data_IF_404073280356
#
_entry.id   IF_404073280356
#
_cell.length_a   1.000
_cell.length_b   1.000
_cell.length_c   1.000
_cell.angle_alpha   90.00
_cell.angle_beta   90.00
_cell.angle_gamma   90.00
#
_symmetry.space_group_name_H-M   'P 1'
#
loop_
_entity.id
_entity.type
_entity.pdbx_description
1 polymer ?
#
# COMPACT_ATOMS: atom_id res chain seq x y z
N UNK A 1 22.57 14.97 -15.19
CA UNK A 1 21.48 15.44 -13.93
C UNK A 1 20.72 13.81 -13.88
N UNK A 2 21.50 13.23 -12.25
CA UNK A 2 20.88 11.69 -12.06
C UNK A 2 19.48 11.85 -11.76
N UNK A 3 18.58 10.88 -12.60
CA UNK A 3 17.30 11.32 -12.90
C UNK A 3 16.83 11.20 -11.34
N UNK A 4 15.12 11.24 -11.46
CA UNK A 4 15.11 11.37 -10.25
C UNK A 4 14.60 9.69 -9.89
N UNK A 5 14.90 9.54 -8.42
CA UNK A 5 14.31 8.44 -8.26
C UNK A 5 12.80 7.86 -8.09
N UNK A 6 12.33 7.19 -8.71
CA UNK A 6 10.78 6.76 -9.01
C UNK A 6 10.58 5.30 -8.61
N UNK A 7 9.50 5.22 -7.27
CA UNK A 7 9.49 4.17 -6.84
C UNK A 7 7.62 3.98 -6.94
N UNK A 8 7.50 2.81 -7.30
CA UNK A 8 6.29 2.01 -6.93
C UNK A 8 6.15 1.74 -5.58
N UNK A 9 5.34 2.40 -4.85
CA UNK A 9 5.68 1.73 -3.46
C UNK A 9 4.16 0.89 -3.08
N UNK A 10 3.59 0.41 -4.39
CA UNK A 10 2.12 -0.34 -3.89
C UNK A 10 2.14 -1.57 -5.67
N UNK A 11 2.75 -3.07 -5.57
CA UNK A 11 2.69 -3.74 -6.22
C UNK A 11 2.67 -5.27 -5.94
N UNK A 12 2.07 -6.06 -6.79
CA UNK A 12 2.52 -7.61 -5.82
C UNK A 12 2.03 -8.76 -7.43
N UNK A 13 3.31 -9.27 -7.00
CA UNK A 13 3.02 -10.64 -7.31
C UNK A 13 2.43 -12.09 -7.14
N UNK A 14 1.80 -13.01 -7.90
CA UNK A 14 1.22 -13.93 -7.50
C UNK A 14 1.31 -15.15 -8.35
N UNK A 15 1.12 -16.41 -7.95
CA UNK A 15 1.24 -17.50 -8.35
C UNK A 15 -0.60 -18.55 -8.36
N UNK A 16 -1.27 -18.99 -9.28
CA UNK A 16 -2.41 -19.28 -9.10
C UNK A 16 -2.12 -20.55 -8.10
N UNK A 17 -1.04 -21.61 -8.29
CA UNK A 17 -0.66 -22.64 -7.99
C UNK A 17 -0.56 -23.19 -6.64
N UNK A 18 -0.46 -21.37 -5.82
CA UNK A 18 0.10 -21.67 -4.38
C UNK A 18 -1.31 -21.95 -3.49
N UNK A 19 -2.46 -21.76 -4.36
CA UNK A 19 -3.63 -22.26 -3.75
C UNK A 19 -3.91 -20.81 -2.54
N UNK A 20 -3.22 -19.95 -2.12
CA UNK A 20 -3.36 -19.08 -1.21
C UNK A 20 -4.16 -17.62 -1.17
N UNK A 21 -5.07 -17.80 -2.58
CA UNK A 21 -5.07 -16.18 -2.90
C UNK A 21 -6.99 -16.51 -2.89
N UNK A 22 -7.48 -16.34 -1.70
CA UNK A 22 -8.58 -17.37 -1.61
C UNK A 22 -9.66 -15.78 -2.33
N UNK A 23 -9.49 -14.76 -2.43
CA UNK A 23 -10.17 -13.47 -3.37
C UNK A 23 -10.32 -13.45 -5.08
N UNK A 24 -8.81 -14.12 -4.97
CA UNK A 24 -8.84 -14.38 -6.75
C UNK A 24 -9.39 -15.34 -7.05
N UNK A 25 -10.68 -14.81 -7.83
CA UNK A 25 -11.68 -16.03 -8.46
C UNK A 25 -11.49 -15.69 -10.29
N UNK A 26 -11.64 -16.20 -10.66
CA UNK A 26 -12.20 -16.56 -12.05
C UNK A 26 -12.81 -15.22 -12.52
N UNK A 27 -13.71 -14.97 -11.84
CA UNK A 27 -14.65 -13.61 -12.11
C UNK A 27 -13.92 -12.17 -12.33
N UNK A 28 -12.37 -12.33 -11.45
CA UNK A 28 -11.77 -11.17 -11.70
C UNK A 28 -10.46 -11.52 -13.07
N UNK A 29 -11.26 -11.78 -14.19
CA UNK A 29 -10.49 -12.83 -15.33
C UNK A 29 -9.43 -11.96 -15.69
N UNK A 30 -9.45 -10.78 -16.07
CA UNK A 30 -8.39 -9.33 -16.18
C UNK A 30 -7.03 -9.96 -15.44
N UNK A 31 -7.67 -10.63 -14.00
CA UNK A 31 -6.12 -10.74 -13.34
C UNK A 31 -6.03 -12.45 -12.34
N UNK A 32 -6.85 -12.61 -13.09
CA UNK A 32 -7.07 -14.46 -12.95
C UNK A 32 -5.80 -15.18 -13.58
N UNK A 33 -4.63 -14.42 -13.78
CA UNK A 33 -3.24 -15.55 -13.74
C UNK A 33 -2.20 -15.73 -13.36
N UNK A 34 -1.20 -15.72 -13.35
CA UNK A 34 -0.02 -15.70 -12.78
C UNK A 34 0.75 -14.42 -13.31
N UNK A 35 1.21 -13.79 -11.87
CA UNK A 35 1.55 -12.35 -12.67
C UNK A 35 3.27 -12.88 -11.51
N UNK A 36 4.50 -11.66 -12.25
CA UNK A 36 5.76 -12.44 -11.96
C UNK A 36 6.53 -10.68 -12.64
N UNK A 37 7.58 -11.05 -12.27
CA UNK A 37 9.05 -10.21 -12.57
C UNK A 37 8.87 -9.23 -13.97
N UNK A 38 8.67 -10.51 -14.88
CA UNK A 38 8.96 -10.70 -16.30
C UNK A 38 7.99 -9.91 -16.58
N UNK A 39 6.15 -9.95 -16.34
CA UNK A 39 5.26 -9.50 -16.72
C UNK A 39 5.49 -7.66 -16.64
N UNK A 40 6.13 -7.26 -15.16
CA UNK A 40 5.80 -6.30 -14.78
C UNK A 40 7.63 -5.29 -15.44
N UNK A 41 8.51 -6.07 -15.49
CA UNK A 41 9.67 -5.32 -15.69
C UNK A 41 9.32 -4.54 -17.24
N UNK A 42 9.27 -4.54 -18.32
CA UNK A 42 8.45 -3.94 -19.48
C UNK A 42 8.01 -2.83 -19.20
N UNK A 43 6.54 -2.44 -18.29
CA UNK A 43 6.04 -1.84 -17.67
C UNK A 43 6.93 -0.55 -17.36
N UNK A 44 8.00 -1.27 -16.09
CA UNK A 44 8.62 -0.19 -15.27
C UNK A 44 9.67 0.50 -16.35
N UNK A 45 10.41 -0.29 -16.92
CA UNK A 45 10.94 0.34 -18.53
C UNK A 45 10.26 1.09 -19.39
N UNK A 46 9.24 1.25 -19.71
CA UNK A 46 8.79 2.42 -20.30
C UNK A 46 8.33 3.02 -19.69
N UNK A 47 8.13 3.34 -18.12
CA UNK A 47 7.24 4.33 -17.21
C UNK A 47 8.38 4.88 -16.53
N UNK A 48 9.99 4.30 -16.79
CA UNK A 48 10.79 5.24 -16.31
C UNK A 48 10.14 4.78 -15.00
N UNK A 49 9.90 3.57 -13.78
CA UNK A 49 9.68 3.88 -12.80
C UNK A 49 11.23 2.51 -12.79
N UNK A 50 11.71 3.24 -11.47
CA UNK A 50 13.05 2.12 -11.28
C UNK A 50 12.82 1.08 -9.99
N UNK A 51 11.97 1.24 -9.01
CA UNK A 51 12.19 0.06 -7.89
C UNK A 51 10.71 0.13 -7.41
N UNK A 52 10.62 -0.67 -7.12
CA UNK A 52 8.94 -1.46 -6.39
C UNK A 52 8.95 -1.85 -5.28
N UNK A 53 8.06 -1.83 -4.52
CA UNK A 53 7.43 -2.56 -3.12
C UNK A 53 6.83 -3.06 -3.58
N UNK A 54 7.24 -4.83 -3.09
CA UNK A 54 6.01 -5.97 -3.70
C UNK A 54 5.37 -5.62 -2.31
N UNK A 55 4.18 -5.89 -2.47
CA UNK A 55 3.12 -6.15 -0.89
C UNK A 55 2.85 -7.39 -1.48
N UNK A 56 2.23 -7.89 -0.08
CA UNK A 56 1.54 -9.20 0.05
C UNK A 56 0.32 -9.02 -0.46
N UNK A 57 -0.43 -10.13 -1.18
CA UNK A 57 -1.91 -10.46 -1.68
C UNK A 57 -2.32 -11.51 -1.19
N UNK A 58 -1.73 -12.84 -0.17
CA UNK A 58 -2.58 -13.99 0.93
C UNK A 58 -1.85 -13.15 2.52
N UNK A 59 -2.74 -14.07 2.91
CA UNK A 59 -2.72 -13.69 4.52
C UNK A 59 -1.72 -15.00 4.99
N UNK A 60 -0.71 -14.90 4.40
CA UNK A 60 0.40 -16.58 5.26
C UNK A 60 1.39 -16.19 5.01
N UNK A 61 2.21 -17.04 6.14
CA UNK A 61 3.97 -16.41 6.33
C UNK A 61 4.27 -17.07 4.87
N UNK A 62 3.66 -18.19 4.53
CA UNK A 62 4.35 -19.12 3.62
C UNK A 62 4.60 -18.05 1.89
N UNK A 63 3.19 -17.33 2.24
CA UNK A 63 3.17 -15.79 0.71
C UNK A 63 4.76 -15.07 1.20
N UNK A 64 4.70 -14.59 2.19
CA UNK A 64 5.69 -13.51 2.84
C UNK A 64 7.04 -13.83 2.20
N UNK A 65 7.47 -15.57 2.55
CA UNK A 65 8.54 -16.12 2.37
C UNK A 65 8.67 -16.56 1.02
N UNK A 66 7.38 -16.65 0.26
CA UNK A 66 7.73 -16.71 -1.46
C UNK A 66 8.15 -15.07 -2.19
N UNK A 67 7.53 -14.02 -1.68
CA UNK A 67 8.09 -12.51 -2.17
C UNK A 67 9.36 -12.45 -1.71
N UNK A 68 9.71 -12.48 -0.49
CA UNK A 68 11.39 -12.82 -0.26
C UNK A 68 12.53 -13.30 -1.28
N UNK A 69 11.81 -14.01 -1.48
CA UNK A 69 12.82 -14.95 -2.28
C UNK A 69 12.37 -14.58 -3.96
N UNK A 70 11.55 -14.20 -4.81
CA UNK A 70 11.21 -13.02 -5.30
C UNK A 70 11.95 -11.71 -5.33
N UNK A 71 11.95 -11.01 -4.68
CA UNK A 71 12.89 -9.89 -3.94
C UNK A 71 14.27 -10.09 -4.40
N UNK A 72 14.86 -11.38 -3.89
CA UNK A 72 16.30 -11.95 -3.97
C UNK A 72 16.65 -11.63 -5.17
N UNK A 73 15.89 -12.39 -6.21
CA UNK A 73 15.99 -12.47 -7.48
C UNK A 73 15.41 -11.39 -8.64
N UNK A 74 15.10 -10.40 -7.88
CA UNK A 74 14.57 -8.99 -8.84
C UNK A 74 15.21 -7.79 -8.66
N UNK A 75 16.05 -7.33 -9.06
CA UNK A 75 16.86 -5.79 -8.94
C UNK A 75 16.01 -5.03 -8.66
N UNK A 76 14.71 -4.86 -9.39
CA UNK A 76 13.80 -3.77 -9.00
C UNK A 76 12.97 -4.09 -8.30
N UNK A 77 12.87 -4.55 -7.50
CA UNK A 77 12.46 -4.98 -5.85
C UNK A 77 13.06 -4.42 -4.81
N UNK A 78 12.85 -3.25 -4.06
CA UNK A 78 13.79 -2.82 -3.64
C UNK A 78 13.29 -2.99 -1.88
N UNK A 79 11.85 -3.20 -1.72
CA UNK A 79 11.35 -3.94 -0.34
C UNK A 79 9.91 -5.13 -0.85
N UNK A 80 9.86 -4.95 0.65
CA UNK A 80 8.69 -6.12 0.34
C UNK A 80 8.16 -5.87 1.76
N UNK A 81 6.55 -6.06 1.30
CA UNK A 81 5.66 -5.65 2.73
C UNK A 81 4.73 -7.01 2.60
N UNK A 82 5.42 -8.21 3.94
CA UNK A 82 4.73 -9.33 4.06
C UNK A 82 3.51 -9.00 4.90
N UNK A 83 3.19 -10.49 5.05
CA UNK A 83 2.25 -10.90 6.38
C UNK A 83 2.62 -11.23 7.21
N UNK A 84 2.43 -11.62 8.61
CA UNK A 84 2.63 -12.23 10.06
C UNK A 84 1.25 -12.24 10.80
N UNK A 85 0.57 -12.96 11.20
CA UNK A 85 0.04 -13.07 12.68
C UNK A 85 0.10 -12.29 13.77
N UNK A 86 -0.23 -11.18 13.39
CA UNK A 86 0.04 -10.33 14.82
C UNK A 86 -0.89 -10.43 15.84
N UNK A 87 -1.94 -11.49 16.01
CA UNK A 87 -2.44 -11.67 17.19
C UNK A 87 -2.42 -13.27 18.01
N UNK A 88 -1.47 -13.70 16.85
CA UNK A 88 -1.01 -14.84 17.23
C UNK A 88 -0.22 -15.34 18.56
N UNK A 89 0.11 -15.75 19.87
CA UNK A 89 0.84 -16.26 20.55
C UNK A 89 2.00 -15.84 20.08
N UNK A 90 3.00 -16.29 19.41
CA UNK A 90 4.31 -16.80 18.70
C UNK A 90 4.20 -15.50 17.81
N UNK A 91 3.60 -14.45 17.36
CA UNK A 91 3.43 -13.21 16.73
C UNK A 91 4.72 -12.47 16.48
N UNK A 92 5.75 -12.44 17.60
CA UNK A 92 6.93 -11.74 18.21
C UNK A 92 8.05 -12.95 17.16
N UNK A 93 7.67 -14.06 17.51
CA UNK A 93 9.16 -15.10 17.18
C UNK A 93 9.18 -14.92 15.63
N UNK A 94 7.82 -15.35 14.80
CA UNK A 94 7.84 -15.04 13.69
C UNK A 94 7.86 -13.89 12.52
N UNK A 95 7.57 -12.67 13.62
CA UNK A 95 8.00 -11.06 12.86
C UNK A 95 9.67 -11.08 13.03
N UNK A 96 10.15 -11.73 14.17
CA UNK A 96 12.07 -11.54 13.96
C UNK A 96 12.44 -12.68 13.24
N UNK A 97 11.86 -13.87 12.90
CA UNK A 97 12.43 -14.60 11.81
C UNK A 97 12.15 -14.18 10.66
N UNK A 98 10.99 -13.55 9.98
CA UNK A 98 10.80 -12.88 8.79
C UNK A 98 12.10 -11.57 8.54
N UNK A 99 12.26 -10.64 9.58
CA UNK A 99 13.48 -9.74 9.99
C UNK A 99 14.35 -10.06 9.62
N UNK A 100 14.90 -11.48 10.01
CA UNK A 100 16.25 -11.43 9.31
C UNK A 100 16.45 -11.04 7.83
N UNK A 101 15.37 -11.29 7.17
CA UNK A 101 15.45 -10.67 5.24
C UNK A 101 15.61 -9.43 5.41
N UNK A 102 17.11 -8.89 4.70
CA UNK A 102 16.38 -7.58 4.60
C UNK A 102 15.74 -6.84 3.49
N UNK A 103 14.72 -7.46 2.83
CA UNK A 103 14.04 -6.96 1.80
C UNK A 103 12.59 -6.72 2.71
N UNK A 104 12.10 -7.26 3.64
CA UNK A 104 11.42 -7.40 4.46
C UNK A 104 11.58 -5.65 5.09
N UNK A 105 10.25 -4.67 4.58
CA UNK A 105 10.11 -3.20 5.44
C UNK A 105 9.06 -3.26 6.00
N UNK A 106 7.93 -3.83 5.80
CA UNK A 106 7.05 -3.80 6.16
C UNK A 106 5.81 -5.12 6.81
N UNK A 107 5.22 -5.03 7.17
CA UNK A 107 3.84 -6.20 7.14
C UNK A 107 2.18 -5.49 7.48
N UNK A 108 1.33 -6.15 6.63
CA UNK A 108 0.34 -5.53 5.86
C UNK A 108 -0.82 -6.63 6.30
N UNK A 109 -1.57 -6.79 7.75
CA UNK A 109 -3.12 -7.29 8.07
C UNK A 109 -3.81 -7.14 6.90
N UNK A 110 -4.61 -7.80 6.44
CA UNK A 110 -5.74 -7.83 5.41
C UNK A 110 -6.92 -7.05 6.18
N UNK A 111 -6.69 -5.91 7.01
CA UNK A 111 -7.93 -5.58 7.61
C UNK A 111 -9.03 -5.19 7.19
N UNK A 112 -8.96 -4.83 6.14
CA UNK A 112 -10.07 -4.78 4.89
C UNK A 112 -11.04 -6.10 5.38
N UNK A 113 -11.02 -7.20 5.09
CA UNK A 113 -11.43 -8.28 5.18
C UNK A 113 -11.45 -9.46 6.60
N UNK A 114 -11.33 -8.73 7.21
CA UNK A 114 -11.56 -9.07 9.03
C UNK A 114 -12.67 -7.97 9.22
N UNK A 115 -13.89 -9.18 9.90
CA UNK A 115 -14.87 -9.27 10.35
C UNK A 115 -15.34 -7.98 11.30
N UNK A 116 -14.66 -7.99 12.52
CA UNK A 116 -14.38 -7.74 13.58
C UNK A 116 -13.46 -5.94 13.26
N UNK A 117 -14.00 -5.29 12.83
CA UNK A 117 -13.89 -3.70 12.61
C UNK A 117 -13.11 -2.74 14.04
N UNK A 118 -12.92 -3.68 15.37
CA UNK A 118 -12.06 -3.25 16.45
C UNK A 118 -10.86 -4.28 16.57
N UNK A 119 -10.66 -5.55 15.59
CA UNK A 119 -9.43 -6.29 15.12
C UNK A 119 -8.55 -5.90 16.04
N UNK A 120 -7.66 -4.76 15.15
CA UNK A 120 -6.46 -3.70 14.87
C UNK A 120 -6.30 -3.17 16.96
N UNK A 121 -7.17 -3.08 17.21
CA UNK A 121 -7.47 -2.52 18.95
C UNK A 121 -7.20 -3.61 20.27
N UNK A 122 -7.38 -4.99 19.75
CA UNK A 122 -6.78 -6.23 20.25
C UNK A 122 -5.61 -5.76 21.06
N UNK A 123 -5.32 -6.56 22.68
CA UNK A 123 -4.37 -6.76 23.13
C UNK A 123 -3.53 -7.41 22.42
N UNK A 124 -3.74 -8.57 21.76
CA UNK A 124 -2.51 -9.29 21.28
C UNK A 124 -2.08 -8.45 20.17
N UNK A 125 -2.78 -7.91 19.38
CA UNK A 125 -2.26 -7.02 17.98
C UNK A 125 -1.32 -5.97 18.52
N UNK A 126 -2.16 -4.96 19.35
CA UNK A 126 -1.10 -4.21 19.69
C UNK A 126 0.56 -4.90 20.32
N UNK A 127 0.61 -6.20 20.97
CA UNK A 127 1.69 -6.45 21.11
C UNK A 127 2.23 -7.08 20.02
N UNK A 128 1.99 -7.70 19.00
CA UNK A 128 2.38 -7.56 17.77
C UNK A 128 2.68 -6.31 16.84
N UNK A 129 2.17 -5.35 17.11
CA UNK A 129 2.70 -4.06 16.49
C UNK A 129 3.54 -3.20 17.20
N UNK A 130 4.26 -3.54 18.75
CA UNK A 130 4.90 -3.25 19.04
C UNK A 130 6.27 -4.27 18.81
N UNK A 131 5.83 -5.36 18.23
CA UNK A 131 7.32 -6.19 17.38
C UNK A 131 7.75 -5.25 16.15
N UNK A 132 6.76 -5.36 15.72
CA UNK A 132 6.66 -4.61 14.06
C UNK A 132 7.65 -3.19 14.25
N UNK A 133 7.34 -1.99 15.60
CA UNK A 133 8.02 -0.90 15.56
C UNK A 133 9.43 -1.03 16.10
N UNK A 134 9.47 -2.23 16.95
CA UNK A 134 10.61 -2.88 17.57
C UNK A 134 12.19 -3.13 16.57
N UNK A 135 11.25 -3.44 15.36
CA UNK A 135 12.23 -4.00 14.32
C UNK A 135 12.14 -2.87 13.29
N UNK A 136 11.76 -2.04 13.48
CA UNK A 136 11.52 -0.54 12.38
C UNK A 136 11.16 -0.81 11.04
N UNK A 137 9.65 -1.77 11.31
CA UNK A 137 8.82 -2.03 10.01
C UNK A 137 8.04 -1.40 9.98
N UNK A 138 7.85 -0.85 8.96
CA UNK A 138 6.34 -0.30 8.52
C UNK A 138 5.08 -1.16 8.82
N UNK A 139 3.87 -0.11 9.25
CA UNK A 139 2.54 -0.93 9.41
C UNK A 139 1.80 -0.63 7.97
N UNK A 140 1.29 -1.12 7.28
CA UNK A 140 0.85 -1.12 5.77
C UNK A 140 -1.01 -1.16 6.24
N UNK A 141 -1.70 -0.12 6.65
CA UNK A 141 -2.96 -0.20 7.12
C UNK A 141 -3.98 -0.43 5.80
N UNK A 142 -4.41 -2.04 5.47
CA UNK A 142 -5.24 -2.24 4.41
C UNK A 142 -6.77 -1.82 5.18
N UNK A 143 -6.99 -0.41 5.16
CA UNK A 143 -8.22 0.04 5.80
C UNK A 143 -9.42 0.22 4.81
N UNK A 144 -10.62 0.14 5.02
CA UNK A 144 -11.79 0.83 5.07
C UNK A 144 -12.13 2.46 5.40
N UNK A 145 -13.09 3.29 4.99
CA UNK A 145 -13.49 4.52 5.73
C UNK A 145 -13.85 4.24 7.25
N UNK A 146 -14.65 2.92 7.29
CA UNK A 146 -15.09 2.44 8.31
C UNK A 146 -14.22 2.35 9.31
N UNK A 147 -12.66 1.70 9.28
CA UNK A 147 -11.63 1.04 10.42
C UNK A 147 -10.76 2.93 10.77
N UNK A 148 -11.27 4.16 9.81
CA UNK A 148 -9.89 5.62 10.20
C UNK A 148 -10.32 5.57 11.68
N UNK A 149 -11.73 5.50 12.22
CA UNK A 149 -11.50 6.19 13.75
C UNK A 149 -10.66 5.14 14.78
N UNK A 150 -10.52 4.02 14.38
CA UNK A 150 -10.12 2.64 15.61
C UNK A 150 -8.50 2.84 15.27
N UNK A 151 -7.64 3.13 13.43
CA UNK A 151 -6.71 3.36 13.40
C UNK A 151 -6.11 4.80 13.89
N UNK A 152 -7.30 5.60 13.88
CA UNK A 152 -6.30 7.08 14.81
C UNK A 152 -6.22 6.24 16.45
N UNK A 153 -6.87 5.92 17.33
CA UNK A 153 -7.01 5.43 17.93
C UNK A 153 -5.74 4.36 18.51
N UNK A 154 -5.62 3.42 17.59
CA UNK A 154 -4.36 2.56 17.44
C UNK A 154 -2.82 3.50 17.94
N UNK A 155 -3.28 4.43 16.76
CA UNK A 155 -1.89 5.35 16.52
C UNK A 155 -1.67 6.01 17.63
N UNK A 156 -2.83 6.82 18.43
CA UNK A 156 -2.47 7.14 19.75
C UNK A 156 -1.74 6.54 20.67
N UNK A 157 -1.63 5.35 20.72
CA UNK A 157 -0.89 4.25 21.69
C UNK A 157 0.14 3.47 21.31
N UNK A 158 0.63 3.50 19.48
CA UNK A 158 1.55 3.79 18.86
C UNK A 158 2.23 4.75 18.20
N UNK A 159 2.88 5.56 18.82
CA UNK A 159 3.34 6.89 18.56
C UNK A 159 4.50 6.78 17.81
N UNK A 160 5.05 5.91 17.84
CA UNK A 160 6.46 5.67 16.71
C UNK A 160 6.01 4.38 16.08
N UNK A 161 5.19 3.88 16.06
CA UNK A 161 4.71 2.86 14.44
C UNK A 161 4.69 3.40 13.20
N UNK A 162 5.26 3.36 12.50
CA UNK A 162 5.46 4.11 10.88
C UNK A 162 4.42 3.66 10.62
N UNK A 163 3.26 4.17 9.86
CA UNK A 163 2.07 3.59 9.46
C UNK A 163 1.87 4.19 8.06
N UNK A 164 1.53 3.30 6.85
CA UNK A 164 1.12 3.43 5.68
C UNK A 164 -0.35 2.72 4.97
N UNK A 165 -1.62 4.07 5.23
CA UNK A 165 -2.22 3.47 4.70
C UNK A 165 -2.64 3.50 3.43
N UNK A 166 -3.01 2.28 3.00
CA UNK A 166 -3.20 1.49 1.69
C UNK A 166 -4.67 2.53 1.23
N UNK A 167 -4.45 2.68 -0.58
CA UNK A 167 -5.46 3.19 -1.43
C UNK A 167 -6.03 4.23 -1.25
N UNK A 168 -5.24 5.37 -0.05
CA UNK A 168 -6.09 6.92 0.56
C UNK A 168 -7.39 6.03 1.47
N UNK A 169 -7.52 5.15 1.97
CA UNK A 169 -8.20 4.13 2.99
C UNK A 169 -9.60 3.89 2.49
N UNK A 170 -9.40 3.68 0.65
CA UNK A 170 -10.65 2.95 -0.15
C UNK A 170 -11.65 3.96 -0.22
N UNK A 171 -11.78 5.15 -0.91
CA UNK A 171 -12.86 5.93 -0.67
C UNK A 171 -13.81 5.64 -1.54
N UNK A 172 -15.46 5.47 -1.29
CA UNK A 172 -16.06 4.84 -2.01
C UNK A 172 -16.79 5.96 -3.14
N UNK A 173 -15.31 6.01 -4.17
CA UNK A 173 -15.32 7.12 -5.17
C UNK A 173 -16.68 6.71 -6.29
N UNK A 174 -16.59 5.52 -6.96
CA UNK A 174 -17.94 4.98 -7.36
C UNK A 174 -19.69 5.38 -6.83
N UNK A 175 -19.83 5.43 -5.58
CA UNK A 175 -20.61 5.66 -5.24
C UNK A 175 -21.19 7.35 -4.75
N UNK A 176 -20.10 8.13 -4.78
CA UNK A 176 -19.82 9.45 -4.69
C UNK A 176 -20.06 9.60 -3.11
N UNK A 177 -19.26 8.75 -2.23
CA UNK A 177 -19.59 9.21 -1.10
C UNK A 177 -17.74 9.68 -0.20
N UNK A 178 -18.24 10.93 -0.57
CA UNK A 178 -16.84 11.77 -0.17
C UNK A 178 -16.64 12.23 1.43
N UNK A 179 -17.97 12.64 1.70
CA UNK A 179 -17.76 13.63 3.74
C UNK A 179 -17.44 12.95 4.27
N UNK A 180 -17.82 11.39 4.46
CA UNK A 180 -17.47 10.91 5.95
C UNK A 180 -15.88 10.38 5.65
N UNK A 181 -15.50 10.04 4.30
CA UNK A 181 -14.42 9.64 4.37
C UNK A 181 -13.36 11.01 4.10
N UNK A 182 -13.67 11.92 4.05
CA UNK A 182 -13.16 13.30 4.30
C UNK A 182 -12.77 13.48 5.13
N UNK A 183 -13.71 13.71 6.28
CA UNK A 183 -13.79 13.98 7.29
C UNK A 183 -12.77 13.12 8.23
N UNK A 184 -13.10 11.65 8.33
CA UNK A 184 -12.29 10.71 8.98
C UNK A 184 -10.93 10.62 8.60
N UNK A 185 -10.64 11.05 7.23
CA UNK A 185 -9.37 10.57 6.58
C UNK A 185 -8.46 12.19 7.11
N UNK A 186 -8.90 13.46 7.14
CA UNK A 186 -8.59 14.53 7.66
C UNK A 186 -8.15 14.48 8.98
N UNK A 187 -8.81 13.79 10.10
CA UNK A 187 -8.53 13.74 11.18
C UNK A 187 -7.48 12.60 11.55
N UNK A 188 -7.26 11.65 10.62
CA UNK A 188 -5.92 10.87 10.95
C UNK A 188 -5.19 11.73 10.54
N UNK A 189 -4.57 12.50 8.95
CA UNK A 189 -3.56 13.44 9.05
C UNK A 189 -3.33 14.57 9.96
N UNK A 190 -4.46 14.99 10.73
CA UNK A 190 -4.06 16.11 11.75
C UNK A 190 -3.47 15.84 13.24
N UNK A 191 -4.05 14.17 13.31
CA UNK A 191 -3.63 13.54 14.78
C UNK A 191 -2.60 12.77 14.96
N UNK A 192 -2.15 12.17 13.48
CA UNK A 192 -1.00 11.53 13.40
C UNK A 192 0.03 11.54 12.60
N UNK A 193 1.37 10.83 12.08
CA UNK A 193 2.13 10.79 11.39
C UNK A 193 1.92 9.94 10.14
N UNK A 194 1.03 9.05 10.18
CA UNK A 194 0.85 8.17 9.32
C UNK A 194 0.70 8.96 7.79
N UNK A 195 1.36 7.64 6.92
CA UNK A 195 1.65 8.24 5.24
C UNK A 195 0.41 7.13 4.60
N UNK A 196 0.19 8.06 3.54
CA UNK A 196 -0.86 7.50 2.68
C UNK A 196 -0.31 7.19 0.81
N UNK A 197 -1.09 6.18 0.60
CA UNK A 197 -0.68 6.06 -0.93
C UNK A 197 -1.73 6.34 -1.69
N UNK A 198 -0.91 7.06 -2.29
CA UNK A 198 -1.96 7.47 -3.98
C UNK A 198 -1.61 6.39 -4.61
N UNK A 199 -2.94 5.36 -4.64
CA UNK A 199 -2.60 3.96 -5.33
C UNK A 199 -4.36 3.43 -5.02
N UNK A 200 -4.87 2.47 -6.20
CA UNK A 200 -6.00 1.94 -5.91
C UNK A 200 -7.20 3.05 -6.32
N UNK A 201 -7.32 4.13 -6.60
CA UNK A 201 -8.31 4.73 -6.21
C UNK A 201 -8.83 4.31 -7.91
N UNK A 202 -8.79 4.39 -8.74
CA UNK A 202 -9.44 3.93 -10.07
C UNK A 202 -10.22 2.41 -10.10
N UNK A 203 -9.85 1.99 -9.32
CA UNK A 203 -10.36 0.47 -9.25
C UNK A 203 -11.78 0.81 -8.01
N UNK A 204 -11.48 1.96 -6.79
CA UNK A 204 -12.43 2.33 -6.04
C UNK A 204 -13.46 3.44 -6.91
N UNK A 205 -12.93 3.75 -8.02
CA UNK A 205 -13.81 4.66 -8.48
C UNK A 205 -14.70 3.56 -10.07
N UNK A 206 -14.57 2.60 -10.00
CA UNK A 206 -15.32 1.78 -10.62
C UNK A 206 -15.28 1.88 -12.61
N UNK A 207 -15.67 1.11 -13.30
CA UNK A 207 -15.29 1.00 -14.74
C UNK A 207 -15.75 2.58 -15.42
N UNK A 208 -16.25 3.69 -14.85
CA UNK A 208 -16.45 5.32 -15.51
C UNK A 208 -15.41 6.10 -14.79
N UNK A 209 -14.21 5.78 -14.29
CA UNK A 209 -12.85 6.45 -13.61
C UNK A 209 -12.90 7.63 -14.53
N UNK A 210 -12.41 8.73 -14.07
CA UNK A 210 -11.21 9.57 -14.95
C UNK A 210 -10.66 10.29 -14.07
N UNK A 211 -9.91 11.18 -14.61
CA UNK A 211 -8.83 12.19 -13.48
C UNK A 211 -10.06 13.30 -12.93
N UNK A 212 -11.06 13.52 -13.69
CA UNK A 212 -11.49 14.16 -12.72
C UNK A 212 -12.72 13.72 -11.71
N UNK A 213 -12.85 12.59 -11.67
CA UNK A 213 -13.82 12.00 -10.91
C UNK A 213 -12.68 11.86 -9.35
N UNK A 214 -11.52 11.58 -9.41
CA UNK A 214 -10.19 11.34 -8.76
C UNK A 214 -9.75 12.56 -8.05
N UNK A 215 -9.96 13.19 -8.90
CA UNK A 215 -9.12 15.10 -8.36
C UNK A 215 -10.09 15.55 -6.88
N UNK A 216 -11.21 15.38 -6.90
CA UNK A 216 -11.32 15.77 -5.09
C UNK A 216 -10.52 14.95 -4.11
N UNK A 217 -10.71 13.67 -4.28
CA UNK A 217 -10.39 12.67 -3.34
C UNK A 217 -8.50 13.01 -3.11
N UNK A 218 -7.94 13.13 -4.01
CA UNK A 218 -6.41 13.21 -4.42
C UNK A 218 -6.14 14.73 -3.82
N UNK A 219 -6.86 15.78 -4.48
CA UNK A 219 -6.64 17.20 -3.95
C UNK A 219 -6.68 17.14 -2.15
N UNK A 220 -8.08 16.45 -1.50
CA UNK A 220 -7.85 16.37 -0.31
C UNK A 220 -7.28 15.48 0.67
N UNK A 221 -6.58 14.71 0.04
CA UNK A 221 -5.21 14.23 0.48
C UNK A 221 -4.32 15.04 0.38
N UNK A 222 -3.68 15.60 -0.71
CA UNK A 222 -2.62 17.08 -1.29
C UNK A 222 -2.87 17.64 0.14
N UNK A 223 -3.89 18.33 0.50
CA UNK A 223 -4.20 19.20 1.66
C UNK A 223 -3.78 19.13 2.87
N UNK A 224 -4.26 17.63 2.99
CA UNK A 224 -4.04 17.55 4.78
C UNK A 224 -2.71 16.43 4.64
N UNK A 225 -2.31 15.72 4.02
CA UNK A 225 -1.15 15.01 4.43
C UNK A 225 0.08 15.54 3.87
N UNK A 226 0.17 16.70 2.61
CA UNK A 226 0.67 17.50 2.08
C UNK A 226 1.60 16.49 1.12
N UNK A 227 2.62 17.29 0.32
CA UNK A 227 3.57 16.53 -0.54
C UNK A 227 4.47 15.20 0.15
N UNK A 228 4.60 15.66 1.61
CA UNK A 228 5.82 15.11 2.26
C UNK A 228 5.34 13.40 3.25
N UNK A 229 3.54 13.09 2.96
CA UNK A 229 3.25 12.01 3.39
C UNK A 229 2.06 11.07 2.56
N UNK A 230 2.18 11.72 0.89
CA UNK A 230 1.85 10.99 0.20
C UNK A 230 2.67 9.96 -0.54
N UNK A 231 2.39 8.47 -0.96
CA UNK A 231 3.43 7.97 -1.96
C UNK A 231 2.84 6.95 -3.18
N UNK A 232 2.98 7.31 -4.14
CA UNK A 232 2.86 6.95 -5.27
C UNK A 232 2.46 5.31 -5.09
N UNK A 233 1.49 4.73 -5.57
CA UNK A 233 1.53 3.33 -5.84
C UNK A 233 1.06 2.67 -7.03
N UNK A 234 1.08 1.54 -7.78
CA UNK A 234 0.49 1.23 -8.97
C UNK A 234 -0.58 0.55 -8.73
N UNK A 235 -0.82 -0.13 -7.49
CA UNK A 235 -1.72 -1.23 -7.40
C UNK A 235 -1.90 -2.27 -8.69
N UNK A 236 -0.40 -2.55 -9.17
CA UNK A 236 -0.72 -3.45 -10.46
C UNK A 236 0.01 -4.89 -9.66
N UNK A 237 -0.82 -6.07 -10.12
CA UNK A 237 -1.51 -6.07 -11.35
C UNK A 237 -3.14 -5.10 -10.97
N UNK A 238 -3.60 -5.18 -10.20
CA UNK A 238 -4.92 -5.16 -9.76
C UNK A 238 -5.74 -3.97 -10.15
N UNK A 239 -4.94 -2.95 -10.75
CA UNK A 239 -4.88 -1.87 -11.48
C UNK A 239 -5.95 -2.23 -12.81
N UNK A 240 -5.15 -3.52 -13.35
CA UNK A 240 -5.63 -3.96 -14.50
C UNK A 240 -6.84 -3.79 -14.79
N UNK A 241 -7.58 -4.08 -13.78
CA UNK A 241 -9.38 -4.44 -13.49
C UNK A 241 -9.74 -3.22 -14.01
N UNK A 242 -9.46 -1.82 -14.23
CA UNK A 242 -9.63 -0.58 -14.71
C UNK A 242 -8.59 0.52 -15.77
N UNK A 243 -7.71 0.21 -15.37
CA UNK A 243 -6.36 1.06 -16.31
C UNK A 243 -5.39 0.28 -16.71
N UNK A 244 -4.64 0.50 -17.57
CA UNK A 244 -3.18 0.16 -17.37
C UNK A 244 -2.62 0.71 -16.86
N UNK A 245 -1.06 0.32 -16.43
CA UNK A 245 0.18 0.82 -15.17
C UNK A 245 0.34 2.05 -15.80
N UNK A 246 0.54 2.06 -17.37
CA UNK A 246 0.79 3.63 -17.89
C UNK A 246 -0.29 4.28 -17.68
N UNK A 247 -1.36 4.44 -18.07
CA UNK A 247 -2.73 4.96 -17.90
C UNK A 247 -2.66 5.64 -16.59
N UNK A 248 -2.56 4.84 -15.13
CA UNK A 248 -2.40 5.20 -14.02
C UNK A 248 -1.65 6.24 -13.46
N UNK A 249 -0.37 5.88 -13.98
CA UNK A 249 0.78 6.59 -13.95
C UNK A 249 0.72 8.11 -14.13
N UNK A 250 0.14 8.10 -15.54
CA UNK A 250 -0.11 9.35 -16.18
C UNK A 250 -1.61 9.97 -15.44
N UNK A 251 -2.25 9.24 -15.30
CA UNK A 251 -3.54 9.94 -14.23
C UNK A 251 -2.80 10.59 -13.32
N UNK A 252 -2.22 9.97 -12.17
CA UNK A 252 -1.53 10.27 -11.26
C UNK A 252 -0.70 11.45 -11.29
N UNK A 253 0.28 11.62 -12.66
CA UNK A 253 1.32 12.86 -12.87
C UNK A 253 0.45 13.69 -13.11
N UNK A 254 -0.80 13.88 -13.49
CA UNK A 254 -1.32 15.03 -14.32
C UNK A 254 -2.69 15.65 -13.02
N UNK A 255 -2.99 14.78 -11.80
CA UNK A 255 -3.37 14.92 -10.60
C UNK A 255 -2.22 15.66 -9.96
N UNK A 256 -1.16 15.69 -9.79
CA UNK A 256 0.09 15.98 -9.18
C UNK A 256 0.64 17.48 -10.13
N UNK A 257 0.23 17.87 -11.38
CA UNK A 257 1.03 18.83 -12.13
C UNK A 257 1.00 20.02 -11.69
N UNK A 258 0.16 20.42 -10.70
CA UNK A 258 0.33 21.78 -10.12
C UNK A 258 1.56 21.92 -8.96
N UNK A 259 2.14 20.61 -8.66
CA UNK A 259 3.13 20.78 -7.38
C UNK A 259 4.46 21.03 -8.25
N UNK A 260 5.34 21.45 -7.23
CA UNK A 260 6.67 21.69 -7.55
C UNK A 260 7.70 20.57 -7.91
N UNK A 261 8.72 20.67 -8.68
CA UNK A 261 9.52 18.94 -9.13
C UNK A 261 9.72 18.63 -7.56
N UNK A 262 10.48 19.24 -6.24
CA UNK A 262 10.89 18.59 -5.54
C UNK A 262 9.72 17.93 -4.73
N UNK A 263 7.89 18.40 -4.92
CA UNK A 263 6.98 18.16 -4.04
C UNK A 263 6.53 16.54 -4.76
N UNK A 264 6.65 16.79 -6.03
CA UNK A 264 6.43 15.76 -6.89
C UNK A 264 6.82 14.35 -6.58
N UNK A 265 8.76 15.00 -6.92
CA UNK A 265 9.87 13.58 -6.35
C UNK A 265 9.65 12.98 -5.41
N UNK A 266 9.10 13.94 -3.77
CA UNK A 266 8.54 12.92 -2.94
C UNK A 266 8.07 11.91 -3.36
N UNK A 267 6.64 12.37 -3.64
CA UNK A 267 5.16 11.65 -4.35
C UNK A 267 5.64 10.38 -4.63
N UNK A 268 6.44 10.85 -6.05
CA UNK A 268 6.95 9.28 -6.68
C UNK A 268 7.72 8.70 -6.43
N UNK A 269 8.37 8.97 -4.96
CA UNK A 269 9.50 7.97 -4.79
C UNK A 269 9.98 8.34 -3.58
N UNK A 270 10.91 9.47 -2.81
CA UNK A 270 11.59 9.80 -1.89
C UNK A 270 10.56 9.56 -0.79
N UNK A 271 9.22 9.93 -0.51
CA UNK A 271 8.62 9.28 0.63
C UNK A 271 8.76 7.92 0.77
N UNK A 272 8.68 7.07 -0.47
CA UNK A 272 8.43 5.48 -0.30
C UNK A 272 9.97 5.08 0.29
N UNK A 273 11.05 5.94 -0.05
CA UNK A 273 12.54 5.61 0.37
C UNK A 273 12.55 5.81 1.62
N UNK A 274 12.10 6.93 2.31
CA UNK A 274 12.14 7.57 3.71
C UNK A 274 11.14 6.37 4.26
N UNK A 275 9.84 6.01 4.04
CA UNK A 275 9.06 5.49 5.24
C UNK A 275 9.61 3.66 5.14
N UNK A 276 9.99 3.08 3.94
CA UNK A 276 10.37 2.23 4.22
C UNK A 276 11.55 1.46 3.87
N UNK A 277 12.44 2.61 4.23
CA UNK A 277 14.05 2.78 4.35
C UNK A 277 14.91 1.63 3.07
N UNK A 278 14.39 2.14 1.77
CA UNK A 278 14.98 1.16 0.88
C UNK A 278 16.37 1.87 0.60
#
# INVERSE_FOLDING_TARGET
MAGVRRVDAHQHFWRLDRGDYAWLTPDLAPIYRDFGPGDLAPLLAQTGVGETVLVQAAPTVAETRFLLEVASTTPFVSGVVGWAPLDAPDAADVVATLAEHPALKGLRPMLQDIEDPDWMLRPPVGQGLRTVEAFGLAFDALVRPAHLRNLRRLLASHPGLRVVVDHGAKPEIAAGRFGRWAADIRGLAEETRAWVKLSGLVTEAGPDWSVERLRPYVEHLLEYFGPHRLIFGSDWPVVTLRAGYAEWLAAAETLLAGLEGEARARIMGLNAVEVYRL
#
